data_IF_627933954934
#
_entry.id   IF_627933954934
#
_cell.length_a   1.000
_cell.length_b   1.000
_cell.length_c   1.000
_cell.angle_alpha   90.00
_cell.angle_beta   90.00
_cell.angle_gamma   90.00
#
_symmetry.space_group_name_H-M   'P 1'
#
loop_
_entity.id
_entity.type
_entity.pdbx_description
1 polymer ?
#
# COMPACT_ATOMS: atom_id res chain seq x y z
N UNK A 1 34.11 5.36 -48.69
CA UNK A 1 34.37 5.91 -46.99
C UNK A 1 32.95 6.25 -46.41
N UNK A 2 31.72 5.65 -46.28
CA UNK A 2 30.62 5.92 -45.60
C UNK A 2 30.32 5.50 -44.29
N UNK A 3 30.08 6.55 -43.41
CA UNK A 3 29.89 6.93 -41.71
C UNK A 3 28.90 6.00 -41.41
N UNK A 4 28.93 5.11 -40.95
CA UNK A 4 27.98 4.37 -40.46
C UNK A 4 27.02 5.35 -39.22
N UNK A 5 26.14 4.99 -39.36
CA UNK A 5 24.82 5.70 -38.40
C UNK A 5 24.70 4.44 -37.30
N UNK A 6 25.01 5.16 -35.89
CA UNK A 6 24.89 4.45 -34.94
C UNK A 6 23.61 4.55 -34.43
N UNK A 7 23.21 2.69 -34.51
CA UNK A 7 21.72 2.44 -33.76
C UNK A 7 21.64 2.20 -32.55
N UNK A 8 20.72 3.87 -32.38
CA UNK A 8 20.01 3.97 -30.78
C UNK A 8 19.15 3.36 -30.31
N UNK A 9 18.83 2.23 -30.21
CA UNK A 9 17.88 1.32 -30.35
C UNK A 9 17.27 2.06 -28.82
N UNK A 10 15.82 2.68 -28.52
CA UNK A 10 15.16 3.08 -27.17
C UNK A 10 15.31 1.94 -26.48
N UNK A 11 15.57 1.98 -25.15
CA UNK A 11 15.86 1.51 -23.47
C UNK A 11 14.35 0.75 -23.65
N UNK A 12 13.95 -0.40 -24.35
CA UNK A 12 12.91 -1.21 -24.06
C UNK A 12 12.32 -1.64 -22.48
N UNK A 13 13.69 -2.09 -21.99
CA UNK A 13 13.28 -2.07 -20.46
C UNK A 13 12.30 -1.13 -20.06
N UNK A 14 12.48 0.02 -19.82
CA UNK A 14 12.02 1.42 -19.17
C UNK A 14 10.36 1.58 -19.83
N UNK A 15 10.09 0.92 -20.79
CA UNK A 15 8.57 1.28 -21.24
C UNK A 15 7.40 0.24 -20.78
N UNK A 16 8.59 -1.17 -20.52
CA UNK A 16 7.60 -2.52 -19.95
C UNK A 16 7.60 -2.41 -18.58
N UNK A 17 8.38 -1.45 -17.89
CA UNK A 17 8.58 -1.10 -16.39
C UNK A 17 7.04 -0.08 -15.75
N UNK A 18 7.04 0.91 -17.14
CA UNK A 18 5.53 1.58 -16.88
C UNK A 18 4.50 1.17 -17.18
N UNK A 19 4.32 0.39 -17.71
CA UNK A 19 2.89 -0.06 -18.09
C UNK A 19 2.20 -1.25 -17.37
N UNK A 20 3.00 -1.74 -15.89
CA UNK A 20 2.20 -2.60 -14.95
C UNK A 20 2.38 -1.82 -13.75
N UNK A 21 2.77 -0.58 -13.63
CA UNK A 21 2.86 -0.11 -12.22
C UNK A 21 1.54 0.76 -11.58
N UNK A 22 1.27 0.20 -10.30
CA UNK A 22 0.62 0.54 -9.28
C UNK A 22 -0.04 2.21 -9.39
N UNK A 23 -1.45 2.90 -9.71
CA UNK A 23 -1.40 3.99 -9.90
C UNK A 23 -1.26 4.72 -8.59
N UNK A 24 -1.22 3.97 -7.70
CA UNK A 24 -0.86 4.92 -6.04
C UNK A 24 0.98 5.18 -6.55
N UNK A 25 1.76 4.22 -7.19
CA UNK A 25 3.44 4.63 -7.07
C UNK A 25 3.47 5.59 -8.24
N UNK A 26 2.87 5.82 -9.47
CA UNK A 26 2.68 6.96 -10.16
C UNK A 26 2.46 8.43 -9.78
N UNK A 27 1.16 8.46 -8.76
CA UNK A 27 0.79 9.63 -7.74
C UNK A 27 1.70 10.04 -6.54
N UNK A 28 2.52 9.17 -6.40
CA UNK A 28 3.81 8.99 -5.21
C UNK A 28 5.37 9.47 -6.21
N UNK A 29 5.12 9.27 -7.23
CA UNK A 29 6.32 9.52 -8.48
C UNK A 29 5.92 11.12 -9.29
N UNK A 30 4.92 12.55 -8.34
CA UNK A 30 4.65 13.42 -9.33
C UNK A 30 5.69 14.42 -8.60
N UNK A 31 6.60 13.84 -7.55
CA UNK A 31 8.35 14.97 -7.42
C UNK A 31 9.28 13.84 -7.75
N UNK A 32 10.47 14.51 -8.08
CA UNK A 32 11.54 14.06 -8.03
C UNK A 32 11.48 13.58 -6.55
N UNK A 33 12.65 12.43 -6.88
CA UNK A 33 13.47 11.97 -4.90
C UNK A 33 14.22 13.33 -3.90
N UNK A 34 14.86 14.41 -5.20
CA UNK A 34 15.59 15.50 -4.58
C UNK A 34 14.91 16.17 -4.10
N UNK A 35 13.44 16.22 -4.15
CA UNK A 35 12.09 17.55 -3.38
C UNK A 35 12.09 16.39 -2.35
N UNK A 36 11.71 15.19 -2.42
CA UNK A 36 11.42 14.58 -1.49
C UNK A 36 12.17 14.31 0.49
N UNK A 37 13.89 14.02 0.19
CA UNK A 37 14.58 14.39 0.76
C UNK A 37 14.98 15.76 1.47
N UNK A 38 14.70 16.86 0.42
CA UNK A 38 14.71 18.05 0.90
C UNK A 38 13.84 18.61 1.79
N UNK A 39 12.06 18.05 1.56
CA UNK A 39 10.88 18.03 2.83
C UNK A 39 11.25 17.12 3.70
N UNK A 40 12.28 15.97 3.39
CA UNK A 40 12.35 15.11 4.76
C UNK A 40 13.18 16.37 5.85
N UNK A 41 14.44 16.55 4.88
CA UNK A 41 15.79 17.04 5.56
C UNK A 41 14.87 18.34 6.40
N UNK A 42 14.26 18.87 5.60
CA UNK A 42 13.67 20.77 5.87
C UNK A 42 13.08 20.17 7.47
N UNK A 43 12.31 19.19 8.03
CA UNK A 43 11.10 18.49 8.62
C UNK A 43 11.46 17.52 9.55
N UNK A 44 13.12 17.33 9.87
CA UNK A 44 13.39 16.47 10.67
C UNK A 44 13.85 18.09 11.81
N UNK A 45 13.64 17.03 13.22
CA UNK A 45 13.44 18.28 14.46
C UNK A 45 13.04 18.96 14.86
N UNK A 46 11.43 19.32 13.90
CA UNK A 46 10.35 20.25 14.32
C UNK A 46 9.98 19.62 15.02
N UNK A 47 8.66 20.13 16.23
CA UNK A 47 7.70 20.23 16.92
C UNK A 47 6.87 20.55 15.96
N UNK A 48 5.77 20.51 16.48
CA UNK A 48 4.06 21.17 16.04
C UNK A 48 3.97 21.58 14.74
N UNK A 49 4.43 20.75 13.73
CA UNK A 49 4.59 21.05 12.29
C UNK A 49 2.85 21.30 12.02
N UNK A 50 2.80 22.38 10.99
CA UNK A 50 1.18 22.68 10.49
C UNK A 50 2.02 22.73 8.55
N UNK A 51 1.45 21.82 8.22
CA UNK A 51 1.52 21.64 6.89
C UNK A 51 0.08 21.39 5.65
N UNK A 52 0.03 21.89 4.99
CA UNK A 52 -1.12 22.61 3.98
C UNK A 52 -1.27 22.61 2.61
N UNK A 53 -1.74 21.94 2.08
CA UNK A 53 -2.11 22.33 0.40
C UNK A 53 -0.80 20.63 0.27
N UNK A 54 -0.86 19.35 0.73
CA UNK A 54 -0.17 18.23 0.53
C UNK A 54 -0.83 17.48 -0.29
N UNK A 55 0.19 16.99 -1.65
CA UNK A 55 0.12 16.00 -2.39
C UNK A 55 0.16 14.70 -2.25
N UNK A 56 -0.36 13.51 -2.59
CA UNK A 56 0.09 12.16 -1.92
C UNK A 56 1.50 11.75 -1.95
N UNK A 57 2.16 12.31 -2.89
CA UNK A 57 4.03 11.92 -2.90
C UNK A 57 4.77 12.87 -1.63
N UNK A 58 3.82 14.18 -1.28
CA UNK A 58 4.57 14.22 -0.52
C UNK A 58 4.31 13.95 1.27
N UNK A 59 3.27 12.84 1.64
CA UNK A 59 2.76 12.21 2.93
C UNK A 59 3.96 11.56 3.26
N UNK A 60 4.71 10.08 2.38
CA UNK A 60 5.76 9.48 2.84
C UNK A 60 6.96 10.45 3.50
N UNK A 61 7.75 11.69 2.98
CA UNK A 61 8.90 12.03 3.54
C UNK A 61 8.17 13.30 5.05
N UNK A 62 6.89 13.28 4.76
CA UNK A 62 6.45 13.80 6.65
C UNK A 62 6.27 12.64 7.02
N UNK A 63 5.80 11.57 6.65
CA UNK A 63 5.53 10.43 7.50
C UNK A 63 7.23 10.04 8.41
N UNK A 64 8.10 10.26 7.44
CA UNK A 64 9.40 9.70 8.05
C UNK A 64 9.72 11.08 8.87
N UNK A 65 9.86 11.95 8.19
CA UNK A 65 9.86 13.12 9.41
C UNK A 65 9.63 12.81 10.61
N UNK A 66 7.80 12.59 10.73
CA UNK A 66 6.77 12.40 11.74
C UNK A 66 7.77 11.25 12.88
N UNK A 67 8.34 10.25 12.28
CA UNK A 67 8.80 9.04 13.35
C UNK A 67 10.12 9.31 13.42
N UNK A 68 10.77 10.08 13.35
CA UNK A 68 11.94 10.42 14.03
C UNK A 68 11.53 11.91 14.91
N UNK A 69 10.16 11.77 15.11
CA UNK A 69 9.97 12.95 16.02
C UNK A 69 9.62 12.74 17.36
N UNK A 70 9.62 12.93 18.28
CA UNK A 70 8.67 12.22 19.81
C UNK A 70 8.41 13.71 19.99
N UNK A 71 6.75 13.13 21.07
CA UNK A 71 5.82 13.71 20.83
C UNK A 71 4.77 15.10 20.09
N UNK A 72 4.36 15.77 20.64
CA UNK A 72 3.65 16.63 19.13
C UNK A 72 2.31 15.92 18.53
N UNK A 73 1.53 16.93 17.73
CA UNK A 73 0.74 16.60 16.88
C UNK A 73 0.83 17.13 15.58
N UNK A 74 1.46 16.51 14.47
CA UNK A 74 1.51 17.41 13.01
C UNK A 74 0.15 17.47 12.65
N UNK A 75 0.06 18.55 12.29
CA UNK A 75 -1.46 18.63 11.30
C UNK A 75 -0.93 18.78 9.88
N UNK A 76 -1.74 17.95 9.13
CA UNK A 76 -1.28 18.17 8.28
C UNK A 76 -3.07 18.17 6.85
N UNK A 77 -3.05 19.14 5.89
CA UNK A 77 -4.10 19.60 5.21
C UNK A 77 -3.50 19.14 3.66
N UNK A 78 -4.21 18.35 3.55
CA UNK A 78 -3.95 17.28 1.81
C UNK A 78 -4.70 18.33 0.94
N UNK A 79 -4.18 18.08 -0.33
CA UNK A 79 -5.63 18.40 -0.97
C UNK A 79 -6.49 18.09 -1.40
N UNK A 80 -7.75 18.92 -2.52
CA UNK A 80 -8.30 17.45 -3.03
C UNK A 80 -8.19 16.44 -3.56
N UNK A 81 -8.75 15.18 -3.11
CA UNK A 81 -7.99 14.15 -3.77
C UNK A 81 -6.94 13.36 -3.58
N UNK A 82 -5.98 13.86 -2.75
CA UNK A 82 -5.08 13.45 -2.25
C UNK A 82 -5.04 12.18 -1.08
N UNK A 83 -6.21 12.05 -0.72
CA UNK A 83 -6.73 11.41 0.63
C UNK A 83 -7.22 9.68 0.14
N UNK A 84 -8.23 9.82 -1.06
CA UNK A 84 -9.00 9.01 -1.79
C UNK A 84 -7.79 7.61 -1.94
N UNK A 85 -7.08 7.90 -2.76
CA UNK A 85 -5.84 6.50 -2.72
C UNK A 85 -5.04 6.18 -1.51
N UNK A 86 -5.25 6.36 -0.77
CA UNK A 86 -4.96 5.62 0.32
C UNK A 86 -5.50 4.49 0.78
N UNK A 87 -6.77 4.57 0.66
CA UNK A 87 -7.67 3.75 0.63
C UNK A 87 -7.60 2.36 -0.32
N UNK A 88 -6.86 2.53 -1.41
CA UNK A 88 -6.08 1.47 -1.95
C UNK A 88 -4.55 1.32 -1.98
N UNK A 89 -4.02 1.99 -0.79
CA UNK A 89 -2.09 1.88 -1.13
C UNK A 89 -2.34 1.20 0.65
N UNK A 90 -1.91 -0.30 0.06
CA UNK A 90 -2.12 -0.73 1.88
C UNK A 90 -0.77 -0.51 2.81
N UNK A 91 0.50 -0.47 2.20
CA UNK A 91 1.53 0.16 2.99
C UNK A 91 1.14 1.52 3.74
N UNK A 92 0.67 2.49 2.89
CA UNK A 92 0.93 4.03 2.60
C UNK A 92 -0.21 4.13 3.64
N UNK A 93 -1.82 3.80 3.56
CA UNK A 93 -3.18 3.90 4.22
C UNK A 93 -2.67 3.25 5.10
N UNK A 94 -2.45 2.11 5.62
CA UNK A 94 -2.09 1.85 7.20
C UNK A 94 -0.89 2.21 7.86
N UNK A 95 -0.13 3.41 7.55
CA UNK A 95 0.75 3.69 8.21
C UNK A 95 0.29 4.85 8.39
N UNK A 96 -0.25 6.14 7.65
CA UNK A 96 -1.54 7.06 7.46
C UNK A 96 -2.55 7.32 8.73
N UNK A 97 -3.27 5.89 8.72
CA UNK A 97 -4.01 5.55 9.39
C UNK A 97 -3.39 5.29 11.09
N UNK A 98 -2.33 4.57 11.23
CA UNK A 98 -1.61 4.12 12.37
C UNK A 98 -1.29 5.96 13.04
N UNK A 99 -0.84 7.02 12.56
CA UNK A 99 -0.24 8.21 12.62
C UNK A 99 -1.38 8.87 13.45
N UNK A 100 -2.42 8.27 12.18
CA UNK A 100 -3.87 9.61 12.88
C UNK A 100 -4.42 8.38 14.26
N UNK A 101 -4.26 7.35 14.18
CA UNK A 101 -5.42 7.00 15.60
C UNK A 101 -4.31 7.08 16.73
N UNK A 102 -2.76 7.42 16.58
CA UNK A 102 -2.33 7.47 17.87
C UNK A 102 -2.04 8.67 18.31
N UNK A 103 -2.56 9.66 17.56
CA UNK A 103 -2.67 10.99 17.42
C UNK A 103 -1.40 11.99 17.02
N UNK A 104 -0.15 11.20 16.63
CA UNK A 104 1.00 11.84 16.20
C UNK A 104 0.36 12.45 14.54
N UNK A 105 -0.30 12.44 14.11
CA UNK A 105 -0.66 13.34 12.93
C UNK A 105 -2.65 13.78 12.80
N UNK A 106 -2.96 14.84 12.99
CA UNK A 106 -4.29 15.15 12.37
C UNK A 106 -4.40 15.32 10.60
N UNK A 107 -4.97 14.14 10.04
CA UNK A 107 -5.70 14.89 8.95
C UNK A 107 -6.56 15.47 8.29
N UNK A 108 -6.64 16.35 7.28
CA UNK A 108 -7.32 17.09 6.56
C UNK A 108 -7.28 17.10 5.32
N UNK A 109 -8.68 17.89 4.79
CA UNK A 109 -8.91 17.91 3.46
C UNK A 109 -9.15 19.03 3.17
N UNK A 110 -8.04 19.91 2.30
CA UNK A 110 -8.55 21.77 1.96
C UNK A 110 -10.03 21.19 1.14
N UNK A 111 -10.81 22.57 1.49
CA UNK A 111 -12.06 22.30 0.45
C UNK A 111 -11.38 22.46 -0.97
N UNK A 112 -12.46 22.34 -1.57
CA UNK A 112 -12.48 22.72 -3.29
C UNK A 112 -11.73 24.24 -3.69
N UNK A 113 -11.13 24.63 -3.88
CA UNK A 113 -10.83 26.22 -4.25
C UNK A 113 -10.73 26.06 -5.92
N UNK A 114 -12.09 25.68 -5.95
CA UNK A 114 -12.20 25.96 -7.68
C UNK A 114 -11.88 26.71 -8.47
N UNK A 115 -11.86 26.86 -9.59
CA UNK A 115 -10.82 27.67 -10.91
C UNK A 115 -10.24 28.72 -10.77
N UNK A 116 -11.15 29.44 -9.91
CA UNK A 116 -11.40 31.23 -9.70
C UNK A 116 -10.61 31.95 -8.70
N UNK A 117 -9.50 31.19 -8.03
CA UNK A 117 -8.75 32.59 -7.67
C UNK A 117 -7.70 32.74 -8.47
N UNK A 118 -7.92 33.10 -9.82
CA UNK A 118 -6.48 33.73 -10.77
C UNK A 118 -5.75 34.62 -10.28
N UNK A 119 -5.07 34.38 -8.99
CA UNK A 119 -3.73 34.50 -8.45
C UNK A 119 -3.20 33.51 -7.70
N UNK A 120 -2.26 32.57 -8.39
CA UNK A 120 -1.60 31.82 -7.56
C UNK A 120 -1.84 30.55 -7.13
N UNK A 121 -3.75 30.72 -6.85
CA UNK A 121 -4.55 29.97 -6.26
C UNK A 121 -4.40 28.55 -6.17
N UNK A 122 -3.51 27.54 -6.85
CA UNK A 122 -3.52 26.29 -6.65
C UNK A 122 -3.08 26.12 -4.68
N UNK A 123 -3.61 25.55 -4.19
CA UNK A 123 -2.92 24.85 -3.07
C UNK A 123 -1.36 24.42 -2.50
N UNK A 124 -0.47 25.62 -2.93
CA UNK A 124 0.85 25.27 -2.57
C UNK A 124 1.34 24.74 -1.17
N UNK A 125 1.85 23.79 -1.34
CA UNK A 125 2.49 23.28 -0.45
C UNK A 125 3.30 24.14 0.75
N UNK A 126 3.01 24.59 1.90
CA UNK A 126 3.88 24.91 2.89
C UNK A 126 3.75 24.52 4.16
N UNK A 127 4.72 24.44 4.74
CA UNK A 127 5.31 23.97 6.30
C UNK A 127 5.33 24.82 7.03
N UNK A 128 4.71 24.86 8.31
CA UNK A 128 5.22 26.26 9.36
C UNK A 128 5.71 25.24 10.49
N UNK A 129 6.51 26.03 11.84
CA UNK A 129 7.51 26.15 12.58
C UNK A 129 7.07 26.88 13.21
N UNK A 130 7.62 27.11 14.47
CA UNK A 130 7.68 28.40 15.33
C UNK A 130 8.04 29.32 15.23
N UNK A 131 9.69 29.36 14.35
CA UNK A 131 10.20 29.92 13.70
C UNK A 131 10.88 29.73 12.65
N UNK A 132 10.07 29.03 11.92
CA UNK A 132 10.47 28.77 10.11
C UNK A 132 9.02 28.42 9.48
N UNK A 133 9.00 28.48 8.15
CA UNK A 133 8.19 28.25 7.39
C UNK A 133 8.70 27.61 5.73
N UNK A 134 8.50 26.66 5.38
CA UNK A 134 8.99 26.36 4.17
C UNK A 134 8.14 26.20 3.06
N UNK A 135 7.88 26.92 2.17
CA UNK A 135 7.09 26.55 0.87
C UNK A 135 7.44 25.96 -0.19
N UNK A 136 6.82 25.21 -0.98
CA UNK A 136 7.28 24.37 -2.14
C UNK A 136 6.51 25.75 -3.37
N UNK A 137 8.16 25.52 -4.30
CA UNK A 137 7.65 26.75 -5.28
C UNK A 137 8.86 26.16 -6.38
N UNK A 138 8.45 26.71 -7.57
CA UNK A 138 9.23 26.37 -8.88
C UNK A 138 8.18 26.09 -9.87
N UNK A 139 8.93 25.80 -11.39
CA UNK A 139 7.77 24.62 -12.16
C UNK A 139 8.12 23.68 -11.89
N UNK A 140 6.80 22.93 -12.54
CA UNK A 140 6.72 21.51 -11.91
C UNK A 140 7.88 20.33 -12.20
N UNK A 141 8.59 20.76 -13.51
CA UNK A 141 10.14 20.27 -13.46
C UNK A 141 11.33 20.30 -12.89
N UNK A 142 10.85 21.61 -11.69
CA UNK A 142 12.22 22.25 -11.30
C UNK A 142 11.45 22.58 -9.68
N UNK A 143 11.01 21.64 -8.76
CA UNK A 143 10.59 22.03 -8.03
C UNK A 143 11.65 22.64 -6.54
N UNK A 144 11.07 23.73 -5.63
CA UNK A 144 12.02 23.36 -4.20
C UNK A 144 11.66 23.97 -3.44
N UNK A 145 12.13 24.34 -1.96
CA UNK A 145 11.54 24.85 -1.32
C UNK A 145 12.20 26.55 -1.19
N UNK A 146 11.40 27.24 -0.85
CA UNK A 146 11.56 28.57 -0.01
C UNK A 146 11.68 28.80 1.51
N UNK A 147 12.46 29.17 2.04
CA UNK A 147 12.71 29.27 3.20
C UNK A 147 12.76 30.60 3.97
N UNK A 148 11.87 30.70 4.90
CA UNK A 148 11.70 32.15 5.92
C UNK A 148 11.73 31.92 6.92
N UNK A 149 12.68 32.57 7.61
CA UNK A 149 13.00 32.57 9.21
C UNK A 149 13.31 33.73 9.96
N UNK A 150 12.92 35.05 9.13
CA UNK A 150 12.64 36.44 9.53
C UNK A 150 11.15 35.95 10.76
N UNK A 151 11.72 36.16 12.23
CA UNK A 151 10.76 35.80 12.80
C UNK A 151 9.05 36.69 12.66
N UNK A 152 9.27 38.22 12.17
CA UNK A 152 7.68 38.69 11.76
C UNK A 152 7.26 37.80 10.70
N UNK A 153 7.99 38.25 9.67
CA UNK A 153 7.17 37.49 8.37
C UNK A 153 7.22 35.95 8.84
N UNK A 154 7.61 34.73 9.76
CA UNK A 154 7.28 33.63 10.36
C UNK A 154 6.21 33.42 11.10
N UNK A 155 5.59 34.77 12.13
CA UNK A 155 4.38 34.65 12.48
C UNK A 155 3.17 34.93 11.66
N UNK A 156 3.71 35.82 10.73
CA UNK A 156 2.49 36.37 9.75
C UNK A 156 2.52 35.49 9.44
N UNK A 157 3.08 33.96 7.91
CA UNK A 157 2.82 33.29 7.68
C UNK A 157 2.39 31.81 8.12
N UNK A 158 3.07 31.56 8.83
CA UNK A 158 2.53 30.64 10.08
C UNK A 158 1.22 30.75 10.70
N UNK A 159 0.39 32.25 10.68
CA UNK A 159 -0.37 31.61 11.09
C UNK A 159 -1.34 31.82 9.58
N UNK A 160 -0.92 32.07 8.41
CA UNK A 160 -2.29 32.31 7.72
C UNK A 160 -1.96 30.49 7.07
N UNK A 161 -0.98 29.97 7.17
CA UNK A 161 -0.96 28.33 6.97
C UNK A 161 -1.50 27.54 8.21
N UNK A 162 -1.71 27.80 9.30
CA UNK A 162 -2.56 27.66 10.71
C UNK A 162 -4.17 27.80 10.35
N UNK A 163 -4.64 28.95 9.85
CA UNK A 163 -5.96 29.42 9.47
C UNK A 163 -6.27 28.54 8.33
N UNK A 164 -5.50 28.16 7.24
CA UNK A 164 -5.67 27.48 6.29
C UNK A 164 -5.83 26.17 6.65
N UNK A 165 -5.46 25.33 7.79
CA UNK A 165 -5.28 23.75 8.22
C UNK A 165 -6.59 23.92 8.93
N UNK A 166 -7.31 25.32 9.73
CA UNK A 166 -7.88 25.16 10.73
C UNK A 166 -9.45 25.43 9.89
N UNK A 167 -9.28 26.11 8.07
CA UNK A 167 -10.46 25.99 7.55
C UNK A 167 -10.91 24.54 6.30
N UNK A 168 -9.74 23.77 6.55
CA UNK A 168 -9.52 22.08 5.88
C UNK A 168 -10.80 21.88 6.44
N UNK A 169 -11.20 20.59 5.73
CA UNK A 169 -12.33 19.41 6.45
C UNK A 169 -11.34 18.32 7.27
N UNK A 170 -12.16 17.78 8.63
CA UNK A 170 -11.44 16.23 8.77
C UNK A 170 -11.32 15.27 7.69
N UNK A 171 -10.43 14.54 7.47
CA UNK A 171 -10.38 13.24 6.43
C UNK A 171 -10.49 12.17 7.34
N UNK A 172 -10.83 11.20 6.69
CA UNK A 172 -10.47 9.24 7.41
C UNK A 172 -9.89 9.20 6.07
N UNK A 173 -9.18 8.22 6.70
CA UNK A 173 -8.19 7.31 6.04
C UNK A 173 -9.08 6.13 6.17
N UNK A 174 -8.97 5.63 4.68
CA UNK A 174 -10.68 4.35 4.39
C UNK A 174 -9.44 3.10 4.20
N UNK A 175 -8.54 3.26 5.23
CA UNK A 175 -7.61 2.03 5.90
C UNK A 175 -7.40 1.95 7.32
N UNK A 176 -7.44 0.70 7.85
CA UNK A 176 -7.44 0.35 9.59
C UNK A 176 -5.50 1.30 9.49
N UNK A 177 -5.65 1.40 11.22
CA UNK A 177 -4.24 1.46 11.57
C UNK A 177 -3.71 0.21 11.42
N UNK A 178 -2.11 0.17 11.30
CA UNK A 178 -1.43 -1.15 11.44
C UNK A 178 -1.39 -1.60 12.43
N UNK A 179 -1.45 -1.24 13.81
CA UNK A 179 -1.25 -1.99 14.75
C UNK A 179 -2.84 -2.85 14.99
N UNK A 180 -3.50 -2.86 14.45
CA UNK A 180 -5.47 -3.11 14.21
C UNK A 180 -5.19 -3.85 13.29
N UNK A 181 -4.94 -3.46 11.87
CA UNK A 181 -4.78 -4.71 11.41
C UNK A 181 -3.99 -6.09 11.83
N UNK A 182 -2.62 -5.78 12.77
CA UNK A 182 -1.86 -6.77 12.82
C UNK A 182 -2.46 -7.64 14.00
N UNK A 183 -2.99 -6.62 14.93
CA UNK A 183 -3.65 -7.52 15.97
C UNK A 183 -4.71 -8.67 15.97
N UNK A 184 -5.83 -7.82 15.03
CA UNK A 184 -6.87 -8.31 14.29
C UNK A 184 -6.30 -9.94 13.42
N UNK A 185 -5.39 -9.79 12.55
CA UNK A 185 -5.12 -10.66 12.00
C UNK A 185 -4.44 -11.91 12.49
N UNK A 186 -3.74 -11.46 14.07
CA UNK A 186 -3.29 -12.52 14.53
C UNK A 186 -4.23 -13.00 15.71
N UNK A 187 -5.78 -12.45 15.60
CA UNK A 187 -6.79 -12.99 16.59
C UNK A 187 -7.58 -13.79 15.02
N UNK A 188 -7.71 -13.72 13.82
CA UNK A 188 -8.58 -14.47 13.48
C UNK A 188 -7.69 -15.37 12.45
N UNK A 189 -6.43 -15.33 11.92
CA UNK A 189 -5.73 -16.40 11.63
C UNK A 189 -4.78 -16.63 11.85
N UNK A 190 -3.57 -16.52 12.51
CA UNK A 190 -2.41 -16.40 13.24
C UNK A 190 -1.44 -15.23 13.42
N UNK A 191 -0.29 -15.79 14.66
CA UNK A 191 0.38 -14.64 14.98
C UNK A 191 1.82 -15.03 14.18
N UNK A 192 1.72 -15.84 13.45
CA UNK A 192 2.96 -16.18 11.76
C UNK A 192 2.60 -15.50 11.19
N UNK A 193 1.39 -15.18 10.47
CA UNK A 193 0.77 -14.48 9.63
C UNK A 193 1.01 -12.85 10.14
N UNK A 194 0.59 -12.51 11.09
CA UNK A 194 0.65 -11.27 11.36
C UNK A 194 2.09 -10.60 11.89
N UNK A 195 3.13 -11.58 12.28
CA UNK A 195 4.38 -11.37 11.95
C UNK A 195 5.07 -11.48 10.86
N UNK A 196 4.39 -11.95 9.53
CA UNK A 196 5.10 -12.30 8.00
C UNK A 196 4.65 -10.57 7.26
N UNK A 197 3.18 -10.61 7.56
CA UNK A 197 2.82 -9.51 7.60
C UNK A 197 2.89 -8.10 7.83
N UNK A 198 3.47 -7.83 9.14
CA UNK A 198 4.19 -6.98 9.40
C UNK A 198 5.80 -6.52 8.92
N UNK A 199 5.77 -7.65 8.94
CA UNK A 199 7.99 -7.64 8.26
C UNK A 199 8.04 -7.26 7.23
N UNK A 200 6.39 -8.17 6.28
CA UNK A 200 6.95 -7.38 4.94
C UNK A 200 6.01 -5.96 4.76
N UNK A 201 5.14 -5.42 5.37
CA UNK A 201 4.82 -3.87 5.29
C UNK A 201 5.65 -2.87 5.90
N UNK A 202 7.20 -3.44 6.69
CA UNK A 202 7.74 -2.81 7.31
C UNK A 202 8.75 -2.61 5.98
N UNK A 203 8.86 -3.76 5.14
CA UNK A 203 10.06 -3.82 4.27
C UNK A 203 9.86 -2.75 2.91
N UNK A 204 8.40 -3.16 2.38
CA UNK A 204 7.59 -2.56 1.42
C UNK A 204 7.71 -0.92 0.96
N UNK A 205 8.60 -0.59 0.01
CA UNK A 205 8.09 1.15 -0.11
C UNK A 205 6.70 1.09 -0.52
N UNK A 206 6.07 2.65 -0.20
CA UNK A 206 4.70 2.94 0.04
C UNK A 206 3.79 2.41 -1.62
N UNK A 207 4.68 2.99 -2.53
CA UNK A 207 4.16 2.46 -3.93
C UNK A 207 4.40 1.18 -4.62
N UNK A 208 5.06 0.23 -3.88
CA UNK A 208 5.19 -1.19 -4.00
C UNK A 208 4.26 -2.11 -4.53
N UNK A 209 2.85 -1.71 -4.11
CA UNK A 209 1.41 -2.40 -4.15
C UNK A 209 0.44 -1.73 -4.35
N UNK A 210 -0.54 -1.75 -5.17
CA UNK A 210 -1.81 -1.51 -5.19
C UNK A 210 -3.07 -2.02 -5.50
N UNK A 211 -4.29 -1.43 -5.46
CA UNK A 211 -5.39 -2.57 -5.62
C UNK A 211 -5.87 -2.94 -7.15
N UNK A 212 -4.93 -2.64 -8.19
CA UNK A 212 -5.09 -2.86 -9.40
C UNK A 212 -3.75 -3.35 -10.06
N UNK A 213 -3.60 -4.09 -11.20
CA UNK A 213 -2.77 -4.28 -12.08
C UNK A 213 -2.61 -5.87 -11.64
N UNK A 214 -1.76 -6.91 -12.12
CA UNK A 214 -1.74 -8.56 -12.04
C UNK A 214 -1.35 -8.99 -10.57
N UNK A 215 -0.37 -8.18 -10.00
CA UNK A 215 0.01 -7.94 -8.70
C UNK A 215 0.13 -7.14 -8.07
N UNK A 216 -1.24 -7.65 -6.79
CA UNK A 216 -2.18 -6.84 -5.82
C UNK A 216 -1.25 -7.00 -4.38
N UNK A 217 -2.03 -6.03 -3.48
CA UNK A 217 -2.01 -6.16 -2.21
C UNK A 217 -2.31 -7.32 -1.79
N UNK A 218 -3.58 -7.26 -2.36
CA UNK A 218 -4.44 -8.93 -1.78
C UNK A 218 -3.63 -10.26 -2.84
N UNK A 219 -3.19 -9.91 -3.93
CA UNK A 219 -2.00 -11.20 -4.25
C UNK A 219 -1.29 -11.59 -3.30
N UNK A 220 -0.79 -10.50 -2.35
CA UNK A 220 0.59 -10.45 -1.35
C UNK A 220 -0.18 -11.14 -0.34
N UNK A 221 -1.49 -10.39 0.64
CA UNK A 221 -1.94 -11.19 1.18
C UNK A 221 -2.41 -13.11 0.89
N UNK A 222 -2.96 -12.64 0.02
CA UNK A 222 -3.10 -14.37 -0.41
C UNK A 222 -1.96 -15.58 -0.31
N UNK A 223 -1.44 -15.17 -0.84
CA UNK A 223 0.21 -15.80 -0.87
C UNK A 223 0.85 -15.61 0.75
N UNK A 224 0.67 -14.86 1.23
CA UNK A 224 0.93 -15.08 2.88
C UNK A 224 0.44 -15.90 3.64
N UNK A 225 -1.06 -15.80 3.48
CA UNK A 225 -2.21 -16.95 3.72
C UNK A 225 -1.49 -18.28 3.76
N UNK A 226 -1.28 -18.52 1.97
CA UNK A 226 -1.04 -19.97 1.80
C UNK A 226 0.27 -20.24 2.55
N UNK A 227 1.17 -19.19 2.78
CA UNK A 227 2.26 -20.09 3.50
C UNK A 227 2.25 -20.13 4.71
N UNK A 228 1.08 -20.10 5.43
CA UNK A 228 0.55 -20.77 6.76
C UNK A 228 -0.16 -21.36 6.55
N UNK A 229 -0.85 -22.02 5.44
CA UNK A 229 -1.71 -22.75 5.53
C UNK A 229 -3.30 -22.47 6.09
N UNK A 230 -3.87 -21.80 5.72
CA UNK A 230 -4.50 -20.80 6.26
C UNK A 230 -6.03 -21.00 5.46
N UNK A 231 -7.30 -20.62 5.56
CA UNK A 231 -8.34 -20.92 5.14
C UNK A 231 -9.24 -19.69 4.35
N UNK A 232 -9.02 -19.94 2.90
CA UNK A 232 -9.97 -18.69 2.67
C UNK A 232 -10.88 -17.74 2.86
N UNK A 233 -11.60 -18.53 3.85
CA UNK A 233 -12.77 -18.41 4.51
C UNK A 233 -12.54 -17.35 5.83
N UNK A 234 -11.68 -17.68 6.30
CA UNK A 234 -10.93 -16.96 7.48
C UNK A 234 -10.35 -15.99 7.19
N UNK A 235 -9.31 -15.59 6.10
CA UNK A 235 -8.82 -14.19 4.89
C UNK A 235 -9.74 -13.56 5.01
N UNK A 236 -10.95 -13.62 4.35
CA UNK A 236 -11.90 -13.38 3.48
C UNK A 236 -12.77 -12.04 5.09
N UNK A 237 -13.40 -12.97 5.68
CA UNK A 237 -13.16 -12.59 7.16
C UNK A 237 -12.76 -11.49 7.85
N UNK A 238 -11.14 -11.80 8.02
CA UNK A 238 -10.11 -10.62 8.21
C UNK A 238 -10.30 -9.16 7.58
N UNK A 239 -10.29 -9.70 5.98
CA UNK A 239 -10.07 -8.53 5.36
C UNK A 239 -11.10 -7.44 5.10
N UNK A 240 -12.49 -8.36 5.63
CA UNK A 240 -13.77 -7.59 5.35
C UNK A 240 -14.30 -6.88 6.18
N UNK A 241 -13.46 -7.21 7.31
CA UNK A 241 -14.12 -6.96 9.06
C UNK A 241 -15.45 -7.65 9.01
N UNK A 242 -15.63 -8.65 8.34
CA UNK A 242 -17.33 -9.54 8.42
C UNK A 242 -17.27 -10.05 9.65
N UNK A 243 -18.62 -9.81 10.78
CA UNK A 243 -19.06 -10.46 11.37
C UNK A 243 -20.12 -11.21 11.00
N UNK A 244 -19.66 -12.91 11.63
CA UNK A 244 -20.76 -13.66 11.78
C UNK A 244 -22.54 -13.68 13.00
N UNK A 245 -23.58 -13.37 12.44
CA UNK A 245 -24.38 -13.11 12.60
C UNK A 245 -23.94 -14.03 14.15
N UNK A 246 -24.51 -13.53 15.47
CA UNK A 246 -24.45 -14.12 16.53
C UNK A 246 -25.10 -15.21 16.84
N UNK A 247 -24.69 -16.79 16.46
CA UNK A 247 -25.55 -17.85 16.74
C UNK A 247 -26.05 -17.66 18.17
N UNK A 248 -27.47 -17.19 18.17
CA UNK A 248 -28.09 -18.02 19.32
C UNK A 248 -27.87 -16.99 20.74
N UNK A 249 -27.38 -16.09 20.72
CA UNK A 249 -27.43 -15.54 21.91
C UNK A 249 -28.59 -14.79 22.64
N UNK A 250 -29.59 -14.96 23.75
CA UNK A 250 -30.26 -13.99 24.00
C UNK A 250 -30.46 -12.55 23.97
N UNK A 251 -31.21 -11.77 23.93
CA UNK A 251 -31.23 -10.48 24.45
C UNK A 251 -31.14 -10.06 25.24
N UNK A 252 -30.45 -9.75 26.27
CA UNK A 252 -30.02 -9.16 27.39
C UNK A 252 -28.79 -9.11 27.78
N UNK A 253 -28.59 -7.88 27.83
CA UNK A 253 -27.06 -7.26 28.00
C UNK A 253 -26.48 -5.85 27.46
N UNK A 254 -26.91 -5.02 28.31
CA UNK A 254 -25.87 -3.67 27.64
C UNK A 254 -25.50 -3.47 26.41
N UNK A 255 -26.23 -2.66 25.18
CA UNK A 255 -25.71 -2.40 24.08
C UNK A 255 -24.76 -1.67 24.06
N UNK A 256 -23.61 -1.80 24.48
CA UNK A 256 -22.47 -1.06 24.47
C UNK A 256 -21.30 -1.84 24.30
N UNK A 257 -21.61 -3.25 23.54
CA UNK A 257 -20.75 -4.30 22.77
C UNK A 257 -19.93 -3.69 21.20
N UNK A 258 -19.04 -2.38 21.82
CA UNK A 258 -17.91 -2.35 20.30
C UNK A 258 -18.43 -2.25 19.51
N UNK A 259 -19.08 -1.36 18.70
CA UNK A 259 -18.97 -0.65 16.99
C UNK A 259 -17.74 -0.92 16.38
N UNK A 260 -16.95 -0.65 17.37
CA UNK A 260 -15.32 -0.04 17.10
C UNK A 260 -13.99 -0.99 16.47
N UNK A 261 -14.64 -1.93 15.87
CA UNK A 261 -13.70 -3.13 15.72
C UNK A 261 -13.66 -4.15 14.29
N UNK A 262 -13.83 -3.34 13.19
CA UNK A 262 -13.53 -3.70 11.30
C UNK A 262 -12.26 -3.07 11.30
N UNK A 263 -11.51 -4.16 10.37
CA UNK A 263 -10.41 -4.05 9.46
C UNK A 263 -10.58 -3.21 8.76
N UNK A 264 -11.53 -3.88 7.68
CA UNK A 264 -12.21 -2.98 6.33
C UNK A 264 -10.82 -2.80 5.41
N UNK A 265 -10.56 -3.63 4.89
CA UNK A 265 -9.23 -3.27 3.85
C UNK A 265 -9.68 -3.62 2.53
N UNK A 266 -10.73 -4.98 2.29
CA UNK A 266 -11.37 -5.07 1.04
C UNK A 266 -12.33 -5.95 1.10
N UNK A 267 -13.36 -5.83 -0.27
CA UNK A 267 -14.61 -6.89 -0.21
C UNK A 267 -14.04 -8.27 0.07
N UNK A 268 -14.37 -8.91 0.61
CA UNK A 268 -14.05 -10.54 1.00
C UNK A 268 -13.71 -11.52 -0.54
N UNK A 269 -15.08 -11.61 -1.25
CA UNK A 269 -14.96 -11.51 -2.52
C UNK A 269 -14.02 -10.73 -3.49
N UNK A 270 -12.97 -10.14 -3.20
CA UNK A 270 -12.02 -9.43 -4.21
C UNK A 270 -10.88 -10.29 -4.36
N UNK A 271 -10.59 -11.04 -3.00
CA UNK A 271 -9.56 -11.82 -3.39
C UNK A 271 -9.75 -13.38 -4.13
N UNK A 272 -10.72 -13.87 -4.73
CA UNK A 272 -11.27 -14.69 -5.82
C UNK A 272 -10.40 -14.63 -6.97
N UNK A 273 -9.86 -13.48 -7.55
CA UNK A 273 -9.09 -13.22 -8.85
C UNK A 273 -7.49 -13.51 -8.74
N UNK A 274 -7.20 -12.86 -7.52
CA UNK A 274 -5.77 -12.94 -7.05
C UNK A 274 -5.66 -14.41 -6.68
N UNK A 275 -6.00 -15.16 -5.86
CA UNK A 275 -6.26 -16.57 -5.94
C UNK A 275 -6.68 -17.78 -6.82
N UNK A 276 -6.94 -16.89 -7.95
CA UNK A 276 -7.09 -18.19 -9.18
C UNK A 276 -5.75 -17.63 -10.10
N UNK A 277 -4.96 -16.46 -9.99
CA UNK A 277 -3.99 -16.16 -10.77
C UNK A 277 -3.04 -16.86 -9.97
N UNK A 278 -2.71 -16.95 -8.76
CA UNK A 278 -1.66 -17.50 -8.15
C UNK A 278 -1.78 -19.33 -7.94
N UNK A 279 -2.94 -19.60 -7.90
CA UNK A 279 -3.33 -21.12 -8.64
C UNK A 279 -2.50 -21.63 -9.93
N UNK A 280 -3.51 -20.77 -10.99
CA UNK A 280 -3.12 -20.80 -12.46
C UNK A 280 -1.73 -20.78 -12.17
N UNK A 281 -0.91 -20.05 -12.07
CA UNK A 281 1.00 -20.15 -11.78
C UNK A 281 1.50 -20.97 -11.26
N UNK A 282 0.67 -21.92 -10.50
CA UNK A 282 1.01 -22.89 -9.99
C UNK A 282 1.94 -22.56 -8.53
N UNK A 283 1.97 -21.20 -7.78
CA UNK A 283 2.27 -20.76 -7.12
C UNK A 283 1.73 -21.29 -5.44
N UNK A 284 0.22 -21.40 -5.67
CA UNK A 284 -0.48 -21.65 -4.41
C UNK A 284 -1.19 -22.73 -4.88
N UNK A 285 -1.97 -24.06 -3.93
CA UNK A 285 -2.94 -24.85 -4.29
C UNK A 285 -4.35 -24.21 -3.50
N UNK A 286 -5.41 -24.56 -3.69
CA UNK A 286 -6.57 -24.19 -2.69
C UNK A 286 -7.56 -25.64 -2.80
N UNK A 287 -7.20 -26.29 -1.97
CA UNK A 287 -7.55 -27.65 -1.29
C UNK A 287 -9.04 -27.51 -0.46
N UNK A 288 -10.00 -28.37 -1.42
CA UNK A 288 -11.54 -28.16 -0.61
C UNK A 288 -11.04 -29.36 0.56
N UNK A 289 -10.91 -28.89 1.93
CA UNK A 289 -11.38 -29.10 3.18
C UNK A 289 -12.64 -29.22 3.74
N UNK A 290 -13.33 -30.05 4.56
CA UNK A 290 -14.41 -30.42 5.23
C UNK A 290 -14.13 -29.71 6.34
N UNK A 291 -15.12 -29.14 6.97
CA UNK A 291 -15.05 -27.99 7.91
C UNK A 291 -16.90 -27.93 8.27
N UNK A 292 -17.01 -28.34 9.62
CA UNK A 292 -18.38 -28.03 10.73
C UNK A 292 -19.96 -28.61 9.18
N UNK A 293 -20.32 -27.93 9.33
CA UNK A 293 -21.72 -28.26 8.82
C UNK A 293 -22.52 -28.73 7.01
N UNK A 294 -20.96 -29.00 6.81
CA UNK A 294 -21.13 -29.74 5.23
C UNK A 294 -20.72 -28.82 4.49
N UNK A 295 -20.96 -27.79 4.23
CA UNK A 295 -19.94 -26.68 3.32
C UNK A 295 -18.48 -26.29 3.18
N UNK A 296 -17.72 -27.57 2.09
CA UNK A 296 -16.36 -27.37 2.18
C UNK A 296 -15.85 -25.87 2.03
N UNK A 297 -14.63 -25.71 2.46
CA UNK A 297 -14.16 -24.33 2.81
C UNK A 297 -12.44 -24.73 1.60
N UNK A 298 -12.07 -23.85 1.16
CA UNK A 298 -10.69 -23.91 0.91
C UNK A 298 -9.58 -23.65 1.80
N UNK A 299 -8.97 -24.24 2.22
CA UNK A 299 -7.82 -24.51 2.37
C UNK A 299 -6.46 -23.47 1.64
N UNK A 300 -5.80 -22.46 1.69
CA UNK A 300 -4.54 -22.01 0.92
C UNK A 300 -3.57 -22.76 1.41
N UNK A 301 -2.74 -23.26 0.15
CA UNK A 301 -1.61 -23.61 0.90
C UNK A 301 0.04 -23.55 -0.23
N UNK A 302 0.87 -23.08 0.19
CA UNK A 302 2.22 -22.20 -1.36
C UNK A 302 2.28 -23.93 -1.27
N UNK A 303 2.76 -23.94 -2.58
CA UNK A 303 3.14 -24.93 -3.17
C UNK A 303 4.89 -24.82 -4.02
N UNK A 304 5.35 -23.46 -4.46
CA UNK A 304 6.54 -22.98 -4.66
C UNK A 304 7.65 -23.13 -4.04
N UNK A 305 8.36 -23.89 -4.47
CA UNK A 305 9.70 -23.75 -3.32
C UNK A 305 10.46 -22.45 -3.16
N UNK A 306 10.09 -21.69 -4.12
CA UNK A 306 10.93 -20.17 -3.94
C UNK A 306 9.90 -19.35 -2.95
N UNK A 307 8.90 -19.46 -2.71
CA UNK A 307 7.50 -18.67 -2.19
C UNK A 307 7.40 -19.55 -0.41
N UNK A 308 7.93 -20.53 -0.68
CA UNK A 308 7.47 -21.38 0.57
C UNK A 308 8.77 -21.35 1.78
N UNK A 309 10.46 -20.88 0.69
CA UNK A 309 11.54 -20.36 1.22
C UNK A 309 11.48 -19.16 1.64
N UNK A 310 11.02 -18.28 0.79
CA UNK A 310 11.09 -16.71 1.01
C UNK A 310 10.85 -16.50 2.56
N UNK A 311 12.18 -15.76 2.85
CA UNK A 311 11.55 -14.97 3.98
C UNK A 311 10.35 -14.07 3.88
N UNK A 312 9.41 -13.24 4.86
CA UNK A 312 8.77 -11.86 4.80
C UNK A 312 8.49 -11.14 3.73
N UNK A 313 10.29 -10.41 3.89
CA UNK A 313 9.98 -9.54 3.04
C UNK A 313 10.58 -9.63 1.69
N UNK A 314 10.93 -11.01 1.20
CA UNK A 314 11.39 -11.10 0.06
C UNK A 314 10.30 -12.00 -0.74
N UNK A 315 8.76 -11.70 -0.36
CA UNK A 315 7.56 -12.34 -0.80
C UNK A 315 7.09 -11.71 -1.79
N UNK A 316 7.36 -10.48 -1.85
CA UNK A 316 7.11 -9.79 -2.96
C UNK A 316 7.74 -9.97 -4.47
N UNK A 317 9.09 -10.00 -3.80
CA UNK A 317 10.15 -10.31 -4.80
C UNK A 317 9.81 -11.27 -5.50
N UNK A 318 9.64 -12.19 -5.10
CA UNK A 318 9.00 -13.63 -5.66
C UNK A 318 8.30 -13.84 -6.29
N UNK A 319 7.22 -12.98 -5.66
CA UNK A 319 6.11 -12.49 -6.47
C UNK A 319 6.26 -12.03 -7.60
N UNK A 320 6.65 -11.39 -7.67
CA UNK A 320 7.35 -10.40 -9.23
C UNK A 320 8.06 -11.34 -9.91
N UNK A 321 9.28 -11.64 -9.37
CA UNK A 321 9.55 -12.62 -10.71
C UNK A 321 9.21 -13.52 -11.47
N UNK A 322 7.87 -14.65 -10.23
CA UNK A 322 7.02 -15.22 -11.29
C UNK A 322 5.90 -14.79 -12.15
N UNK A 323 5.72 -13.92 -12.07
CA UNK A 323 4.48 -12.91 -12.09
C UNK A 323 5.18 -12.41 -13.94
N UNK A 324 6.44 -12.00 -13.85
CA UNK A 324 7.05 -12.01 -15.23
C UNK A 324 7.28 -12.72 -15.91
N UNK A 325 7.37 -14.07 -15.28
CA UNK A 325 7.34 -15.42 -16.80
C UNK A 325 6.46 -15.49 -17.65
N UNK A 326 6.53 -15.35 -18.95
CA UNK A 326 5.31 -15.57 -20.05
C UNK A 326 4.57 -17.12 -19.10
N UNK A 327 2.87 -16.98 -19.70
CA UNK A 327 2.25 -17.52 -19.70
C UNK A 327 1.47 -18.35 -20.55
N UNK A 328 1.20 -19.61 -20.94
CA UNK A 328 0.19 -20.27 -21.35
C UNK A 328 -1.24 -19.47 -21.88
N UNK A 329 -2.03 -19.85 -22.71
CA UNK A 329 -3.50 -19.13 -22.84
C UNK A 329 -4.15 -19.85 -21.40
N UNK A 330 -3.86 -21.17 -20.93
CA UNK A 330 -4.70 -21.07 -19.44
C UNK A 330 -3.74 -20.43 -18.38
N UNK A 331 -2.94 -19.65 -18.60
CA UNK A 331 -2.22 -18.82 -17.38
C UNK A 331 -1.28 -19.18 -16.65
N UNK A 332 -1.08 -20.68 -16.84
CA UNK A 332 0.36 -21.81 -16.50
C UNK A 332 1.26 -20.73 -16.97
N UNK A 333 2.49 -21.05 -16.04
CA UNK A 333 4.18 -20.13 -16.41
C UNK A 333 4.36 -21.33 -17.83
N UNK A 334 4.91 -20.65 -18.49
CA UNK A 334 5.03 -21.67 -19.87
C UNK A 334 6.53 -22.51 -19.19
N UNK A 335 7.10 -23.92 -19.51
CA UNK A 335 7.73 -24.35 -19.55
C UNK A 335 9.02 -24.20 -20.37
N UNK A 336 10.09 -23.63 -20.13
CA UNK A 336 10.95 -23.46 -21.60
C UNK A 336 11.20 -25.36 -22.45
N UNK A 337 11.09 -24.63 -23.45
CA UNK A 337 11.48 -25.90 -24.32
C UNK A 337 12.64 -26.60 -24.02
N UNK A 338 12.24 -27.73 -23.46
CA UNK A 338 13.01 -29.10 -23.20
C UNK A 338 13.18 -29.35 -21.56
N UNK A 339 12.45 -28.41 -20.93
CA UNK A 339 12.34 -29.33 -19.23
C UNK A 339 11.44 -30.42 -19.19
N UNK A 340 10.61 -31.18 -20.30
CA UNK A 340 10.40 -32.44 -20.32
C UNK A 340 11.61 -33.33 -20.33
N UNK A 341 12.63 -33.53 -20.63
CA UNK A 341 13.75 -34.02 -20.33
C UNK A 341 14.55 -33.76 -18.58
N UNK A 342 13.67 -33.30 -17.80
CA UNK A 342 13.85 -33.73 -16.19
C UNK A 342 12.81 -34.13 -15.34
N UNK A 343 11.56 -34.24 -16.00
CA UNK A 343 10.37 -35.07 -15.74
C UNK A 343 11.32 -36.18 -15.31
N UNK A 344 10.87 -36.90 -13.77
CA UNK A 344 11.34 -38.38 -13.44
C UNK A 344 10.75 -39.35 -13.89
N UNK A 345 11.32 -39.86 -13.98
CA UNK A 345 11.01 -41.55 -14.82
C UNK A 345 9.45 -41.83 -14.51
N UNK A 346 8.65 -41.80 -13.71
CA UNK A 346 7.55 -42.29 -13.16
C UNK A 346 6.45 -40.76 -13.91
N UNK A 347 6.85 -39.93 -14.26
CA UNK A 347 5.86 -39.06 -15.22
C UNK A 347 5.81 -39.09 -16.61
N UNK A 348 6.76 -40.12 -17.56
CA UNK A 348 6.99 -40.60 -18.82
C UNK A 348 5.86 -41.07 -19.15
N UNK A 349 4.85 -40.79 -19.51
CA UNK A 349 3.87 -41.57 -19.80
C UNK A 349 4.20 -42.80 -21.05
N UNK A 350 4.24 -44.03 -20.89
CA UNK A 350 4.58 -44.99 -21.69
C UNK A 350 3.46 -44.57 -23.28
N UNK A 351 4.90 -44.39 -23.95
CA UNK A 351 4.66 -44.47 -25.05
C UNK A 351 4.25 -45.55 -25.29
N UNK A 352 3.00 -46.49 -25.47
CA UNK A 352 2.90 -47.55 -26.47
C UNK A 352 3.61 -48.45 -27.47
N UNK A 353 4.38 -49.45 -27.06
CA UNK A 353 4.75 -50.22 -28.27
C UNK A 353 4.26 -50.88 -28.81
N UNK A 354 3.60 -51.02 -30.20
CA UNK A 354 2.87 -51.51 -30.60
C UNK A 354 1.35 -51.58 -30.60
#
# INVERSE_FOLDING_TARGET
MAPATGDDAPDSDRASDAASRPPVAAALDEFDDGLAESVASSLTGRSDVVVVGVPLALLPPILAARDETTGGTWRVACRPGAVEPLARALVLGTAVAEAVATGSLELRTAADLGPRSGALGGARTCFASADRVDAVAGPASARTLVTEETAERVAAAGRAVRDRFASATPATVGMPARSRLLATAAETLDDRFATDLAAALDALPYGALGRSGDLTDRTLLVALAARHDHLLWDLRRWISGETQPAGGAREGGDGTRREAERVGVAAGQDLTDDRRRLVRRGLIEAIKVPVGDGRPRLRLRAVDDALLRATPTEVLSVLRGRFALPVDEDGRVESPPGSDGRRPVWERTRRGKN
#
